data_IF_587784150111
#
_entry.id   IF_587784150111
#
_cell.length_a   1.000
_cell.length_b   1.000
_cell.length_c   1.000
_cell.angle_alpha   90.00
_cell.angle_beta   90.00
_cell.angle_gamma   90.00
#
_symmetry.space_group_name_H-M   'P 1'
#
loop_
_entity.id
_entity.type
_entity.pdbx_description
1 polymer ?
#
# COMPACT_ATOMS: atom_id res chain seq x y z
N UNK A 1 22.88 -5.22 -1.83
CA UNK A 1 22.26 -4.38 -1.49
C UNK A 1 20.52 -4.81 -1.61
N UNK A 2 19.75 -4.21 -0.85
CA UNK A 2 18.54 -4.85 -0.65
C UNK A 2 17.55 -4.50 -2.14
N UNK A 3 16.87 -5.34 -1.74
CA UNK A 3 15.73 -5.69 -3.42
C UNK A 3 14.22 -5.22 -2.55
N UNK A 4 13.82 -3.97 -3.73
CA UNK A 4 12.57 -3.51 -3.32
C UNK A 4 11.42 -3.91 -4.51
N UNK A 5 10.18 -4.65 -4.42
CA UNK A 5 9.25 -4.00 -5.61
C UNK A 5 8.22 -3.62 -5.00
N UNK A 6 8.07 -2.85 -5.70
CA UNK A 6 6.65 -1.79 -6.19
C UNK A 6 5.29 -2.01 -7.06
N UNK A 7 4.34 -2.30 -6.68
CA UNK A 7 3.41 -1.96 -7.46
C UNK A 7 2.77 -0.47 -7.64
N UNK A 8 2.27 -0.09 -9.24
CA UNK A 8 1.44 0.60 -9.27
C UNK A 8 2.62 2.17 -9.50
N UNK A 9 3.56 1.35 -10.48
CA UNK A 9 4.92 2.80 -10.36
C UNK A 9 4.91 3.40 -11.03
N UNK A 10 3.80 3.36 -12.54
CA UNK A 10 3.65 3.77 -13.85
C UNK A 10 3.66 5.28 -13.44
N UNK A 11 2.67 6.12 -12.42
CA UNK A 11 2.47 7.10 -12.64
C UNK A 11 2.85 7.68 -10.92
N UNK A 12 1.84 8.63 -10.11
CA UNK A 12 1.54 9.29 -9.39
C UNK A 12 2.90 9.03 -8.29
N UNK A 13 2.04 8.31 -6.73
CA UNK A 13 3.28 8.35 -5.49
C UNK A 13 4.17 7.55 -5.88
N UNK A 14 3.77 5.85 -6.80
CA UNK A 14 4.55 4.95 -7.46
C UNK A 14 5.53 5.21 -8.10
N UNK A 15 5.73 6.04 -8.53
CA UNK A 15 6.99 6.80 -9.38
C UNK A 15 7.87 6.98 -8.32
N UNK A 16 7.59 8.17 -7.70
CA UNK A 16 8.18 9.26 -6.52
C UNK A 16 8.77 8.20 -5.48
N UNK A 17 8.37 7.21 -5.15
CA UNK A 17 8.83 5.71 -4.60
C UNK A 17 9.69 5.58 -4.68
N UNK A 18 9.64 4.87 -6.16
CA UNK A 18 10.84 4.19 -7.26
C UNK A 18 12.29 5.27 -7.25
N UNK A 19 12.01 6.08 -7.34
CA UNK A 19 12.87 7.72 -7.24
C UNK A 19 13.48 7.48 -6.20
N UNK A 20 13.10 7.16 -4.77
CA UNK A 20 13.59 7.78 -3.46
C UNK A 20 13.99 6.21 -2.63
N UNK A 21 13.49 4.87 -3.68
CA UNK A 21 14.00 3.44 -3.12
C UNK A 21 15.37 3.66 -4.10
N UNK A 22 15.36 4.13 -4.93
CA UNK A 22 16.76 3.99 -5.99
C UNK A 22 18.17 5.17 -5.17
N UNK A 23 17.38 6.23 -4.86
CA UNK A 23 18.21 7.34 -3.91
C UNK A 23 19.10 6.94 -2.92
N UNK A 24 18.07 5.65 -2.29
CA UNK A 24 18.41 5.35 -1.02
C UNK A 24 19.24 3.82 -0.65
N UNK A 25 19.75 3.18 -2.49
CA UNK A 25 20.62 2.79 -2.48
C UNK A 25 20.06 0.87 -3.07
N UNK A 26 18.62 0.96 -2.90
CA UNK A 26 17.94 -0.23 -3.29
C UNK A 26 17.61 -0.67 -4.59
N UNK A 27 18.09 -2.27 -4.98
CA UNK A 27 17.33 -2.55 -5.95
C UNK A 27 16.09 -2.63 -6.19
N UNK A 28 15.32 -1.90 -7.75
CA UNK A 28 14.09 -1.52 -7.47
C UNK A 28 13.36 -2.28 -8.41
N UNK A 29 12.81 -2.96 -7.99
CA UNK A 29 11.43 -3.89 -9.29
C UNK A 29 10.22 -3.52 -9.32
N UNK A 30 9.92 -3.00 -10.43
CA UNK A 30 8.34 -2.69 -10.71
C UNK A 30 7.09 -3.49 -10.99
N UNK A 31 5.89 -3.43 -10.57
CA UNK A 31 5.01 -4.01 -11.59
C UNK A 31 3.70 -2.94 -11.71
N UNK A 32 3.38 -3.06 -12.74
CA UNK A 32 1.89 -2.44 -12.80
C UNK A 32 1.55 -2.41 -14.24
N UNK A 33 0.04 -1.55 -14.37
CA UNK A 33 -0.51 -2.02 -15.62
C UNK A 33 0.30 -1.68 -17.04
N UNK A 34 0.62 -0.75 -16.69
CA UNK A 34 0.88 0.06 -18.29
C UNK A 34 2.19 -0.79 -19.31
N UNK A 35 2.53 -0.96 -20.43
CA UNK A 35 3.38 -1.52 -21.09
C UNK A 35 4.85 -1.22 -21.06
N UNK A 36 4.95 0.36 -20.61
CA UNK A 36 5.98 0.30 -19.91
C UNK A 36 5.74 1.37 -18.39
N UNK A 37 7.38 1.46 -17.68
CA UNK A 37 6.75 2.26 -16.59
C UNK A 37 6.76 3.80 -16.98
N UNK A 38 7.62 4.27 -17.82
CA UNK A 38 7.99 5.69 -18.15
C UNK A 38 8.60 6.54 -17.53
N UNK A 39 9.84 5.99 -16.81
CA UNK A 39 10.87 6.39 -16.15
C UNK A 39 12.03 5.41 -15.80
N UNK A 40 13.41 5.75 -15.26
CA UNK A 40 14.21 5.31 -15.27
C UNK A 40 14.53 5.17 -13.93
N UNK A 41 13.87 4.87 -13.06
CA UNK A 41 13.99 4.28 -11.56
C UNK A 41 13.89 2.69 -10.97
N UNK A 42 14.32 2.05 -12.09
CA UNK A 42 13.55 0.68 -12.24
C UNK A 42 14.50 -0.12 -12.57
N UNK A 43 15.55 -1.29 -11.89
CA UNK A 43 16.14 -2.04 -12.18
C UNK A 43 15.70 -3.49 -13.25
N UNK A 44 14.07 -3.32 -12.83
CA UNK A 44 13.39 -4.68 -13.46
C UNK A 44 12.09 -4.33 -13.60
N UNK A 45 10.90 -4.40 -14.66
CA UNK A 45 9.33 -4.09 -14.46
C UNK A 45 8.32 -5.30 -14.98
N UNK A 46 8.08 -5.59 -14.89
CA UNK A 46 6.62 -6.99 -15.23
C UNK A 46 5.36 -6.08 -15.38
N UNK A 47 4.65 -6.48 -16.73
CA UNK A 47 3.28 -6.20 -15.97
C UNK A 47 2.32 -7.33 -15.68
N UNK A 48 1.60 -6.33 -14.76
CA UNK A 48 0.64 -7.01 -14.17
C UNK A 48 -0.42 -6.06 -13.63
N UNK A 49 -1.48 -7.42 -14.18
CA UNK A 49 -3.14 -6.77 -13.96
C UNK A 49 -3.69 -7.12 -12.57
N UNK A 50 -3.61 -6.58 -11.62
CA UNK A 50 -3.91 -6.99 -10.09
C UNK A 50 -5.55 -7.52 -9.57
N UNK A 51 -6.30 -6.96 -11.28
CA UNK A 51 -7.75 -6.99 -11.49
C UNK A 51 -7.52 -9.40 -11.25
N UNK A 52 -6.65 -9.56 -11.88
CA UNK A 52 -6.25 -11.02 -12.05
C UNK A 52 -5.24 -11.79 -11.22
N UNK A 53 -5.48 -13.45 -11.39
CA UNK A 53 -4.60 -13.74 -9.86
C UNK A 53 -2.87 -13.18 -10.67
N UNK A 54 -2.20 -12.57 -9.59
CA UNK A 54 -0.95 -12.60 -9.85
C UNK A 54 0.17 -13.67 -10.40
N UNK A 55 0.68 -14.20 -11.95
CA UNK A 55 1.12 -14.73 -12.12
C UNK A 55 2.80 -15.36 -11.51
N UNK A 56 2.38 -16.73 -10.95
CA UNK A 56 3.81 -16.93 -9.94
C UNK A 56 4.86 -16.90 -10.27
N UNK A 57 5.16 -16.90 -11.80
CA UNK A 57 7.03 -16.49 -12.08
C UNK A 57 6.75 -14.50 -11.66
N UNK A 58 5.76 -14.05 -11.25
CA UNK A 58 6.17 -12.23 -10.72
C UNK A 58 7.35 -12.51 -10.01
N UNK A 59 8.71 -12.05 -10.52
CA UNK A 59 9.97 -12.14 -9.24
C UNK A 59 10.38 -13.54 -8.52
N UNK A 60 9.59 -14.09 -9.44
CA UNK A 60 10.07 -15.47 -8.18
C UNK A 60 11.43 -16.15 -7.63
N UNK A 61 12.41 -15.39 -8.75
CA UNK A 61 13.76 -15.98 -8.57
C UNK A 61 14.19 -14.83 -7.52
N UNK A 62 13.44 -13.65 -7.43
CA UNK A 62 14.41 -12.61 -6.64
C UNK A 62 13.67 -12.99 -5.48
N UNK A 63 14.89 -12.55 -3.97
CA UNK A 63 14.71 -12.10 -2.93
C UNK A 63 14.57 -11.12 -2.51
N UNK A 64 12.73 -10.51 -1.87
CA UNK A 64 12.62 -9.09 -1.86
C UNK A 64 12.42 -8.84 -0.82
N UNK A 65 13.37 -7.83 -0.56
CA UNK A 65 13.47 -7.31 1.36
C UNK A 65 12.64 -6.58 1.94
N UNK A 66 12.10 -5.50 0.86
CA UNK A 66 10.80 -4.72 0.90
C UNK A 66 9.85 -5.04 -0.20
N UNK A 67 8.29 -5.42 0.00
CA UNK A 67 7.80 -5.06 -0.69
C UNK A 67 6.87 -4.17 -0.24
N UNK A 68 6.29 -3.11 -1.31
CA UNK A 68 5.66 -1.83 -1.38
C UNK A 68 4.25 -1.91 -2.03
N UNK A 69 3.13 -2.39 -1.45
CA UNK A 69 1.60 -2.52 -2.31
C UNK A 69 1.29 -1.11 -2.09
N UNK A 70 1.72 -0.58 -3.53
CA UNK A 70 1.33 1.36 -3.80
C UNK A 70 -0.29 1.12 -4.76
N UNK A 71 0.17 0.57 -5.56
CA UNK A 71 -1.10 0.38 -6.68
C UNK A 71 -2.16 0.10 -5.74
N UNK A 72 -3.30 1.12 -6.66
CA UNK A 72 -4.30 1.03 -6.02
C UNK A 72 -4.93 1.92 -7.24
N UNK A 73 -6.85 2.21 -6.96
CA UNK A 73 -7.75 2.93 -7.67
C UNK A 73 -8.52 3.26 -6.41
N UNK A 74 -9.62 4.57 -7.55
CA UNK A 74 -10.62 5.04 -6.44
C UNK A 74 -11.72 5.50 -7.70
N UNK A 75 -12.46 3.86 -7.49
CA UNK A 75 -13.34 4.70 -8.59
C UNK A 75 -14.84 5.34 -8.35
N UNK A 76 -15.24 5.39 -7.01
CA UNK A 76 -16.54 5.78 -6.38
C UNK A 76 -15.61 7.31 -5.70
N UNK A 77 -15.03 8.14 -6.76
CA UNK A 77 -14.62 9.71 -6.20
C UNK A 77 -15.25 10.46 -5.77
N UNK A 78 -16.09 11.18 -5.05
CA UNK A 78 -17.60 11.86 -5.39
C UNK A 78 -16.80 13.62 -5.82
N UNK A 79 -15.32 13.59 -6.10
CA UNK A 79 -14.78 14.58 -6.79
C UNK A 79 -14.76 14.58 -8.30
N UNK A 80 -15.46 13.13 -9.10
CA UNK A 80 -15.43 13.29 -10.59
C UNK A 80 -17.26 12.69 -10.51
N UNK A 81 -17.58 13.73 -9.90
CA UNK A 81 -19.21 12.76 -9.99
C UNK A 81 -20.07 11.81 -9.95
N UNK A 82 -19.28 10.88 -8.63
CA UNK A 82 -19.56 9.64 -8.42
C UNK A 82 -20.79 10.27 -7.05
N UNK A 83 -21.78 9.94 -7.17
CA UNK A 83 -22.58 10.03 -6.27
C UNK A 83 -22.63 9.23 -4.37
N UNK A 84 -23.67 9.19 -3.45
CA UNK A 84 -23.74 8.99 -2.81
C UNK A 84 -23.47 7.22 -2.75
N UNK A 85 -23.10 6.58 -1.38
CA UNK A 85 -23.33 4.76 -1.79
C UNK A 85 -24.29 3.95 -2.10
N UNK A 86 -25.54 4.96 -2.11
CA UNK A 86 -26.28 4.57 -2.84
C UNK A 86 -26.80 4.54 -4.88
N UNK A 87 -25.76 4.95 -5.07
CA UNK A 87 -25.33 4.91 -6.77
C UNK A 87 -24.06 4.27 -6.82
N UNK A 88 -23.91 3.86 -5.92
CA UNK A 88 -22.47 2.96 -6.41
C UNK A 88 -22.47 1.22 -6.80
N UNK A 89 -22.23 1.75 -8.36
CA UNK A 89 -21.88 0.01 -9.10
C UNK A 89 -21.21 -0.59 -8.13
N UNK A 90 -21.34 -2.13 -8.27
CA UNK A 90 -21.29 -3.26 -7.91
C UNK A 90 -19.75 -3.67 -8.69
N UNK A 91 -19.58 -3.27 -9.73
CA UNK A 91 -18.47 -3.53 -10.80
C UNK A 91 -17.36 -2.42 -10.28
N UNK A 92 -17.88 -1.32 -10.14
CA UNK A 92 -16.76 -0.19 -9.72
C UNK A 92 -16.73 -0.89 -7.87
N UNK A 93 -17.36 -1.38 -7.22
CA UNK A 93 -16.86 -1.97 -6.04
C UNK A 93 -16.39 -3.33 -6.11
N UNK A 94 -16.21 -4.13 -6.96
CA UNK A 94 -15.60 -5.49 -6.92
C UNK A 94 -13.90 -4.75 -7.87
N UNK A 95 -14.24 -4.26 -8.86
CA UNK A 95 -12.89 -3.34 -9.15
C UNK A 95 -11.82 -2.86 -8.44
N UNK A 96 -12.25 -1.96 -7.41
CA UNK A 96 -11.64 -1.55 -6.35
C UNK A 96 -11.23 -2.22 -5.21
N UNK A 97 -11.93 -3.87 -4.78
CA UNK A 97 -11.48 -4.27 -4.30
C UNK A 97 -10.24 -5.52 -4.69
N UNK A 98 -10.35 -6.13 -6.07
CA UNK A 98 -10.00 -6.69 -7.13
C UNK A 98 -8.25 -5.73 -7.05
N UNK A 99 -8.04 -4.81 -7.32
CA UNK A 99 -7.25 -4.16 -7.38
C UNK A 99 -6.75 -3.74 -5.46
N UNK A 100 -7.12 -3.08 -4.88
CA UNK A 100 -6.77 -2.51 -3.78
C UNK A 100 -6.78 -3.25 -2.64
N UNK A 101 -7.53 -4.51 -2.32
CA UNK A 101 -7.29 -5.46 -1.19
C UNK A 101 -6.86 -6.68 -1.87
N UNK A 102 -7.20 -7.59 -3.06
CA UNK A 102 -6.75 -8.90 -3.18
C UNK A 102 -5.75 -9.32 -4.56
N UNK A 103 -5.33 -7.93 -4.89
CA UNK A 103 -4.06 -7.65 -6.13
C UNK A 103 -3.19 -7.17 -4.46
N UNK A 104 -2.88 -6.92 -3.75
CA UNK A 104 -1.90 -6.46 -2.56
C UNK A 104 -2.08 -7.81 -1.43
N UNK A 105 -3.13 -8.36 -1.62
CA UNK A 105 -3.19 -9.71 -0.35
C UNK A 105 -2.23 -11.06 -1.51
N UNK A 106 -2.94 -10.99 -2.51
CA UNK A 106 -1.82 -12.01 -3.10
C UNK A 106 -0.32 -12.23 -2.91
N UNK A 107 0.32 -10.94 -3.17
CA UNK A 107 1.79 -10.77 -3.41
C UNK A 107 2.22 -10.15 -1.71
N UNK A 108 1.07 -9.88 -0.30
CA UNK A 108 1.76 -10.29 0.87
C UNK A 108 1.69 -12.07 1.21
N UNK A 109 0.71 -12.80 0.74
CA UNK A 109 0.58 -14.11 0.84
C UNK A 109 1.82 -14.55 0.33
N UNK A 110 2.54 -14.33 -1.14
CA UNK A 110 3.17 -15.31 -1.57
C UNK A 110 4.84 -14.57 -0.94
N UNK A 111 5.07 -13.35 -0.05
CA UNK A 111 6.39 -12.74 0.10
C UNK A 111 6.74 -12.89 1.75
N UNK A 112 5.43 -12.78 2.17
CA UNK A 112 5.59 -13.05 3.90
C UNK A 112 6.35 -14.07 4.60
N UNK A 113 5.47 -15.14 3.71
CA UNK A 113 6.14 -16.68 4.13
C UNK A 113 7.87 -16.56 3.87
N UNK A 114 8.05 -16.19 2.90
CA UNK A 114 9.71 -16.13 2.35
C UNK A 114 10.37 -15.00 3.11
N UNK A 115 10.08 -14.27 3.76
CA UNK A 115 10.81 -13.51 4.38
C UNK A 115 10.27 -14.12 6.13
N UNK A 116 9.54 -14.72 6.50
CA UNK A 116 9.56 -15.39 7.49
C UNK A 116 10.71 -16.48 8.15
N UNK A 117 10.99 -16.73 7.04
CA UNK A 117 11.73 -18.06 6.62
C UNK A 117 12.92 -17.63 6.67
N UNK A 118 13.25 -15.98 6.09
CA UNK A 118 15.03 -15.78 6.61
C UNK A 118 14.94 -14.83 7.62
N UNK A 119 13.51 -14.43 8.64
CA UNK A 119 13.52 -13.86 9.61
C UNK A 119 13.82 -12.45 9.51
N UNK A 120 13.81 -11.80 8.30
CA UNK A 120 13.89 -10.35 7.54
C UNK A 120 13.31 -10.36 6.38
N UNK A 121 12.39 -9.01 6.63
CA UNK A 121 11.45 -8.11 5.24
C UNK A 121 10.78 -7.13 6.23
N UNK A 122 10.57 -5.99 4.81
CA UNK A 122 9.61 -5.66 5.26
C UNK A 122 8.16 -5.21 4.08
N UNK A 123 7.16 -5.04 4.66
CA UNK A 123 6.05 -4.81 3.97
C UNK A 123 5.24 -3.53 4.55
N UNK A 124 5.11 -2.84 3.56
CA UNK A 124 4.27 -1.48 3.61
C UNK A 124 3.18 -1.82 2.66
N UNK A 125 1.83 -1.15 2.71
CA UNK A 125 0.70 -1.32 2.30
C UNK A 125 0.23 0.29 2.20
N UNK A 126 0.02 0.62 1.24
CA UNK A 126 -0.41 2.13 1.17
C UNK A 126 -1.93 2.17 1.56
N UNK A 127 -1.95 2.70 2.50
CA UNK A 127 -3.44 2.68 2.73
C UNK A 127 -3.94 4.26 2.83
N UNK A 128 -4.86 4.59 3.62
CA UNK A 128 -5.23 6.14 3.26
C UNK A 128 -5.98 6.62 5.05
N UNK A 129 -6.11 7.62 5.51
CA UNK A 129 -6.52 8.12 6.59
C UNK A 129 -8.50 7.61 6.22
N UNK A 130 -9.39 8.03 4.86
CA UNK A 130 -10.32 7.30 4.41
C UNK A 130 -10.04 5.62 5.26
N UNK A 131 -9.92 5.11 5.37
CA UNK A 131 -9.54 3.71 6.06
C UNK A 131 -10.09 3.50 7.16
N UNK A 132 -10.48 4.47 7.85
CA UNK A 132 -10.77 4.31 8.93
C UNK A 132 -11.98 4.65 9.68
N UNK A 133 -12.82 3.60 10.43
CA UNK A 133 -14.23 3.55 10.55
C UNK A 133 -15.12 5.25 11.02
N UNK A 134 -14.19 5.76 12.07
CA UNK A 134 -14.64 6.89 12.81
C UNK A 134 -14.62 7.86 11.16
N UNK A 135 -14.06 7.95 10.56
CA UNK A 135 -13.89 9.07 9.56
C UNK A 135 -14.78 9.01 8.28
N UNK A 136 -15.49 8.02 8.58
CA UNK A 136 -16.83 7.31 7.63
C UNK A 136 -17.91 8.61 7.31
N UNK A 137 -18.22 9.50 6.02
CA UNK A 137 -19.08 10.41 5.71
C UNK A 137 -20.35 9.99 4.62
N UNK A 138 -20.56 8.58 4.28
CA UNK A 138 -21.48 8.02 3.57
C UNK A 138 -20.92 8.48 2.05
N UNK A 139 -20.17 8.84 1.88
CA UNK A 139 -19.58 9.02 0.54
C UNK A 139 -18.32 7.79 0.54
N UNK A 140 -17.61 7.40 -0.84
CA UNK A 140 -16.10 6.76 -1.10
C UNK A 140 -16.43 5.29 -0.65
N UNK A 141 -17.48 4.78 -0.12
CA UNK A 141 -17.98 3.59 0.48
C UNK A 141 -16.58 2.06 -0.31
N UNK A 142 -16.57 1.85 -1.55
CA UNK A 142 -15.98 1.22 -1.98
C UNK A 142 -14.03 1.44 -1.97
N UNK A 143 -13.58 2.74 -1.89
CA UNK A 143 -12.04 2.84 -1.30
C UNK A 143 -12.19 2.93 -0.37
N UNK A 144 -13.32 3.27 0.93
CA UNK A 144 -13.23 3.28 2.03
C UNK A 144 -12.79 1.82 2.62
N UNK A 145 -13.85 1.12 2.29
CA UNK A 145 -14.08 0.06 2.63
C UNK A 145 -12.96 -1.00 2.31
N UNK A 146 -12.36 -0.77 1.27
CA UNK A 146 -10.89 -1.83 0.55
C UNK A 146 -9.34 -1.07 1.30
N UNK A 147 -9.55 0.28 1.84
CA UNK A 147 -8.53 0.71 2.60
C UNK A 147 -8.41 0.25 4.14
N UNK A 148 -9.81 0.02 4.71
CA UNK A 148 -10.17 -0.60 6.06
C UNK A 148 -9.66 -2.01 5.75
N UNK A 149 -10.28 -3.41 4.99
CA UNK A 149 -9.65 -4.29 4.68
C UNK A 149 -8.09 -4.38 4.66
N UNK A 150 -7.47 -3.40 3.96
CA UNK A 150 -6.04 -3.87 3.71
C UNK A 150 -5.22 -3.36 5.52
N UNK A 151 -5.80 -2.19 6.06
CA UNK A 151 -5.55 -2.03 7.62
C UNK A 151 -5.47 -3.30 8.20
N UNK A 152 -6.72 -4.54 7.69
CA UNK A 152 -7.26 -5.66 8.70
C UNK A 152 -5.68 -6.80 8.27
N UNK A 153 -5.53 -6.54 6.71
CA UNK A 153 -4.88 -7.62 6.91
C UNK A 153 -3.09 -7.34 6.86
N UNK A 154 -2.80 -6.12 7.01
CA UNK A 154 -1.86 -5.76 7.46
C UNK A 154 -1.31 -6.39 9.48
N UNK A 155 -2.74 -5.86 9.92
CA UNK A 155 -2.45 -6.51 11.34
C UNK A 155 -2.42 -8.06 11.42
N UNK A 156 -3.25 -8.74 10.55
CA UNK A 156 -2.94 -10.26 10.66
C UNK A 156 -1.68 -10.44 10.50
N UNK A 157 -0.92 -9.95 9.45
CA UNK A 157 0.65 -10.11 9.04
C UNK A 157 1.45 -9.93 10.03
N UNK A 158 1.18 -8.77 11.04
CA UNK A 158 1.58 -7.86 12.03
C UNK A 158 2.26 -9.34 12.51
N UNK A 159 0.55 -9.87 13.62
CA UNK A 159 0.62 -11.02 14.23
C UNK A 159 1.79 -11.72 14.32
N UNK A 160 1.91 -12.58 12.95
CA UNK A 160 2.66 -13.40 12.81
C UNK A 160 4.31 -13.00 12.44
N UNK A 161 4.27 -11.65 11.88
CA UNK A 161 5.84 -11.15 12.18
C UNK A 161 6.23 -10.61 13.54
N UNK A 162 4.87 -10.61 14.62
CA UNK A 162 5.65 -10.61 15.96
C UNK A 162 6.04 -11.51 16.85
N UNK A 163 5.43 -13.03 16.30
CA UNK A 163 5.78 -14.12 16.98
C UNK A 163 7.02 -14.70 16.35
N UNK A 164 7.68 -14.13 15.04
CA UNK A 164 8.81 -14.94 14.21
C UNK A 164 9.82 -13.62 14.87
N UNK A 165 11.32 -14.59 15.02
CA UNK A 165 12.61 -13.64 15.16
C UNK A 165 12.85 -12.96 14.17
N UNK A 166 13.60 -11.78 14.40
CA UNK A 166 14.24 -10.85 13.31
C UNK A 166 13.99 -9.37 13.25
N UNK A 167 14.01 -9.24 12.15
CA UNK A 167 13.82 -7.83 11.16
C UNK A 167 12.53 -7.48 10.33
N UNK A 168 11.50 -8.41 11.22
CA UNK A 168 10.18 -8.47 10.29
C UNK A 168 9.14 -7.35 10.27
N UNK A 169 8.96 -6.28 9.70
CA UNK A 169 7.90 -5.59 10.04
C UNK A 169 6.21 -5.48 8.48
N UNK A 170 5.32 -5.07 8.91
CA UNK A 170 4.27 -4.93 8.05
C UNK A 170 3.51 -3.82 8.47
N UNK A 171 2.92 -2.69 7.43
CA UNK A 171 2.55 -1.51 8.49
C UNK A 171 2.02 -1.11 7.09
N UNK A 172 0.47 -0.41 7.23
CA UNK A 172 0.23 0.53 6.64
C UNK A 172 0.71 2.32 6.48
N UNK A 173 0.59 2.99 5.14
CA UNK A 173 1.15 4.30 5.17
C UNK A 173 -0.03 5.00 4.54
N UNK A 174 -0.27 6.13 4.99
CA UNK A 174 -1.03 6.73 4.50
C UNK A 174 -0.20 7.94 3.84
N UNK A 175 -0.32 8.57 2.40
CA UNK A 175 0.78 9.44 2.03
C UNK A 175 0.00 10.50 1.98
N UNK A 176 -1.03 11.22 2.93
CA UNK A 176 -2.31 12.23 2.64
C UNK A 176 -2.86 12.29 1.83
N UNK A 177 -2.91 13.63 1.22
CA UNK A 177 -4.16 13.78 0.01
C UNK A 177 -2.88 14.84 -1.00
N UNK A 178 -2.58 13.89 -1.88
CA UNK A 178 -1.01 14.29 -2.74
C UNK A 178 -1.47 14.87 -3.88
N UNK A 179 -0.59 15.69 -4.84
CA UNK A 179 -1.02 15.79 -6.32
C UNK A 179 -0.73 14.94 -6.67
N UNK A 180 -1.47 14.00 -7.33
CA UNK A 180 -1.61 12.74 -8.40
C UNK A 180 -2.17 12.71 -9.58
N UNK A 181 -3.17 11.99 -10.35
CA UNK A 181 -4.02 11.60 -10.69
C UNK A 181 -5.42 11.20 -10.08
N UNK A 182 -4.72 10.58 -8.95
CA UNK A 182 -6.45 9.74 -8.00
C UNK A 182 -6.48 10.98 -7.21
N UNK A 183 -5.47 11.64 -6.46
CA UNK A 183 -5.87 13.01 -5.65
C UNK A 183 -6.44 14.54 -6.19
N UNK A 184 -5.58 14.37 -7.33
CA UNK A 184 -6.19 15.77 -8.12
C UNK A 184 -4.85 17.26 -8.27
N UNK A 185 -5.28 18.32 -8.83
CA UNK A 185 -4.36 18.95 -8.69
C UNK A 185 -4.45 20.02 -7.35
N UNK A 186 -5.98 19.98 -6.73
CA UNK A 186 -6.12 20.71 -5.43
C UNK A 186 -5.48 20.10 -4.07
N UNK A 187 -4.84 18.83 -4.58
CA UNK A 187 -4.40 18.64 -3.13
C UNK A 187 -3.63 19.46 -2.53
N UNK A 188 -2.98 19.42 -1.13
CA UNK A 188 -1.60 20.70 -0.44
C UNK A 188 -0.96 20.26 -0.69
N UNK A 189 -0.69 18.94 -0.73
CA UNK A 189 0.97 17.96 -0.36
C UNK A 189 1.23 17.75 -1.41
N UNK A 190 2.86 17.80 -2.14
CA UNK A 190 3.34 17.23 -3.12
C UNK A 190 3.78 15.54 -2.93
N UNK A 191 3.76 14.63 -4.01
CA UNK A 191 4.40 13.63 -3.86
C UNK A 191 5.62 12.79 -3.38
N UNK A 192 6.11 13.62 -3.78
CA UNK A 192 8.00 13.75 -3.20
C UNK A 192 8.00 13.38 -1.79
N UNK A 193 7.61 14.08 -0.77
CA UNK A 193 7.85 13.99 0.58
C UNK A 193 7.20 13.05 0.92
N UNK A 194 6.14 12.52 0.71
CA UNK A 194 5.44 11.45 1.07
C UNK A 194 6.27 10.49 0.64
N UNK A 195 6.81 9.94 -0.77
CA UNK A 195 7.58 8.80 -1.11
C UNK A 195 8.77 8.89 0.02
N UNK A 196 9.74 10.08 0.68
CA UNK A 196 10.41 10.15 1.20
C UNK A 196 9.93 10.29 2.24
N UNK A 197 9.28 10.16 3.21
CA UNK A 197 8.71 9.39 4.61
C UNK A 197 8.32 7.89 4.28
N UNK A 198 8.15 7.20 3.05
CA UNK A 198 7.87 6.13 3.20
C UNK A 198 9.25 5.26 3.30
N UNK A 199 10.17 6.25 2.40
CA UNK A 199 11.33 4.96 2.37
C UNK A 199 11.91 5.32 4.07
N UNK A 200 12.09 6.87 5.02
CA UNK A 200 11.97 6.80 6.22
C UNK A 200 12.14 5.94 7.16
N UNK A 201 10.66 5.34 7.20
CA UNK A 201 9.65 4.57 7.90
C UNK A 201 10.59 3.22 7.15
N UNK A 202 11.05 2.61 6.23
CA UNK A 202 11.73 1.85 6.29
C UNK A 202 13.21 1.15 7.29
N UNK A 203 13.60 2.69 7.67
CA UNK A 203 14.80 2.72 8.33
C UNK A 203 14.23 2.16 10.56
N UNK A 204 13.38 2.48 10.27
CA UNK A 204 12.74 2.33 11.61
C UNK A 204 12.53 0.70 12.09
N UNK A 205 13.77 0.34 13.13
CA UNK A 205 13.55 -0.56 13.85
C UNK A 205 11.80 -1.38 13.76
N UNK A 206 12.07 -2.90 13.55
CA UNK A 206 10.70 -3.64 12.65
C UNK A 206 9.73 -3.54 14.12
N UNK A 207 10.50 -3.79 15.65
CA UNK A 207 9.20 -3.65 16.64
C UNK A 207 8.98 -2.57 16.71
N UNK A 208 8.98 -1.24 16.36
CA UNK A 208 8.79 0.09 16.10
C UNK A 208 7.60 0.44 14.78
N UNK A 209 7.50 -0.49 13.93
CA UNK A 209 6.75 -0.21 12.95
C UNK A 209 6.06 -1.31 12.42
N UNK A 210 5.95 -2.62 12.92
CA UNK A 210 5.21 -3.39 12.75
C UNK A 210 4.13 -3.70 13.68
N UNK A 211 2.95 -3.73 12.61
CA UNK A 211 1.44 -3.29 12.79
C UNK A 211 1.22 -1.72 13.41
N UNK A 212 1.58 -1.04 12.76
CA UNK A 212 1.45 0.55 12.81
C UNK A 212 1.01 0.83 11.71
N UNK A 213 0.15 1.94 11.97
CA UNK A 213 -0.38 2.61 11.19
C UNK A 213 0.06 4.29 11.00
N UNK A 214 0.79 5.22 9.91
CA UNK A 214 0.87 6.20 9.85
C UNK A 214 0.92 6.91 8.64
N UNK A 215 0.65 8.31 8.85
CA UNK A 215 0.55 9.57 7.95
C UNK A 215 1.50 10.29 7.76
N UNK A 216 2.41 10.45 6.67
CA UNK A 216 3.98 10.53 6.51
C UNK A 216 4.61 9.96 7.49
N UNK A 217 5.41 10.58 9.07
CA UNK A 217 6.09 10.11 9.31
C UNK A 217 5.03 9.93 11.20
N UNK A 218 3.97 10.38 11.39
CA UNK A 218 3.34 10.47 12.47
C UNK A 218 2.60 8.93 12.68
N UNK A 219 2.69 8.30 13.31
CA UNK A 219 1.69 7.16 13.92
C UNK A 219 0.37 7.37 14.29
N UNK A 220 -0.74 6.82 13.28
CA UNK A 220 -2.15 7.07 13.38
C UNK A 220 -2.72 5.80 14.26
N UNK A 221 -3.79 6.13 15.34
CA UNK A 221 -4.33 4.87 15.82
C UNK A 221 -5.31 4.14 14.97
N UNK A 222 -5.32 3.28 14.87
CA UNK A 222 -6.32 2.65 14.04
C UNK A 222 -7.82 2.74 14.29
N UNK A 223 -8.28 2.86 14.65
CA UNK A 223 -9.40 3.81 15.21
C UNK A 223 -9.70 4.36 17.21
N UNK A 224 -10.22 5.38 17.11
CA UNK A 224 -10.41 5.90 18.47
C UNK A 224 -10.80 4.80 19.32
N UNK A 225 -10.32 4.70 20.50
CA UNK A 225 -10.96 4.12 21.91
C UNK A 225 -12.45 5.03 22.09
N UNK A 226 -13.32 4.19 21.64
CA UNK A 226 -14.79 4.79 22.21
C UNK A 226 -14.24 3.67 23.24
N UNK A 227 -15.61 3.92 24.30
CA UNK A 227 -15.48 2.28 25.62
C UNK A 227 -16.13 1.66 24.92
N UNK A 228 -15.85 0.62 24.99
CA UNK A 228 -16.13 -0.38 24.43
C UNK A 228 -17.92 -0.91 25.96
N UNK A 229 -18.97 -0.41 24.99
CA UNK A 229 -19.80 -0.22 26.02
C UNK A 229 -20.49 -1.84 25.72
N UNK A 230 -19.93 -2.78 26.17
CA UNK A 230 -20.08 -4.12 26.64
C UNK A 230 -21.49 -4.19 26.73
N UNK A 231 -22.21 -4.83 26.00
CA UNK A 231 -23.87 -5.41 26.08
C UNK A 231 -23.84 -6.80 27.12
#
# INVERSE_FOLDING_TARGET
MPTALVTGVSRGLGTHICHSLKAAGYRVLGAGLASSPGHGALDDYQVVDLRKPVAADLFASEDIDVLVNNAGVYLDDPRRGYGDVLSLSIDDLRDTFEVNLFGAAQLVLRYAPRMIARSSGRIVCVSSGMGRLQDADGASFAYRSSKLAINSLVLSIAHHFGEATGELSVFSYCPRWIRTDMGTESAPHAPEPAAADLVRLLEIPANQSNGRFFRGLRELGWDTQGPFVGG
#
